data_IF_728681888029
#
_entry.id   IF_728681888029
#
_cell.length_a   1.000
_cell.length_b   1.000
_cell.length_c   1.000
_cell.angle_alpha   90.00
_cell.angle_beta   90.00
_cell.angle_gamma   90.00
#
_symmetry.space_group_name_H-M   'P 1'
#
loop_
_entity.id
_entity.type
_entity.pdbx_description
1 polymer ?
#
# COMPACT_ATOMS: atom_id res chain seq x y z
N UNK A 1 14.35 -24.68 -64.72
CA UNK A 1 13.39 -25.01 -63.44
C UNK A 1 13.70 -24.20 -62.12
N UNK A 2 13.05 -23.13 -61.76
CA UNK A 2 13.76 -22.29 -60.72
C UNK A 2 12.37 -22.77 -60.08
N UNK A 3 12.60 -23.38 -58.67
CA UNK A 3 11.63 -23.50 -57.41
C UNK A 3 11.48 -21.63 -56.25
N UNK A 4 10.33 -21.70 -56.49
CA UNK A 4 10.12 -20.21 -55.40
C UNK A 4 10.26 -21.24 -53.94
N UNK A 5 10.73 -20.39 -53.60
CA UNK A 5 10.86 -20.69 -51.66
C UNK A 5 10.23 -19.72 -51.19
N UNK A 6 9.15 -19.99 -50.75
CA UNK A 6 8.43 -18.95 -48.88
C UNK A 6 6.95 -19.28 -48.58
N UNK A 7 6.39 -19.86 -47.78
CA UNK A 7 6.98 -19.61 -46.46
C UNK A 7 6.42 -20.30 -45.40
N UNK A 8 6.79 -20.56 -43.78
CA UNK A 8 6.23 -21.58 -42.93
C UNK A 8 4.27 -20.97 -42.83
N UNK A 9 3.40 -21.91 -41.74
CA UNK A 9 2.23 -21.69 -41.65
C UNK A 9 2.12 -20.57 -40.80
N UNK A 10 1.09 -19.82 -41.46
CA UNK A 10 0.33 -18.51 -39.99
C UNK A 10 0.57 -18.72 -38.90
N UNK A 11 0.78 -18.53 -37.86
CA UNK A 11 0.54 -19.17 -36.14
C UNK A 11 -0.42 -17.79 -36.22
N UNK A 12 -2.03 -18.16 -36.11
CA UNK A 12 -2.54 -17.09 -35.20
C UNK A 12 -3.39 -17.99 -34.36
N UNK A 13 -2.53 -18.09 -32.79
CA UNK A 13 -3.16 -18.52 -31.41
C UNK A 13 -4.40 -17.40 -31.47
N UNK A 14 -4.87 -18.23 -30.17
CA UNK A 14 -6.05 -18.23 -30.23
C UNK A 14 -7.05 -16.72 -29.99
N UNK A 15 -7.99 -16.85 -30.92
CA UNK A 15 -8.77 -15.31 -30.67
C UNK A 15 -9.58 -15.24 -29.24
N UNK A 16 -9.10 -14.26 -28.29
CA UNK A 16 -9.09 -14.17 -26.91
C UNK A 16 -10.95 -14.46 -26.36
N UNK A 17 -10.76 -15.42 -25.83
CA UNK A 17 -12.32 -15.28 -25.37
C UNK A 17 -11.82 -16.08 -24.23
N UNK A 18 -12.35 -15.28 -22.90
CA UNK A 18 -12.07 -15.91 -21.69
C UNK A 18 -11.58 -16.59 -21.10
N UNK A 19 -10.93 -15.69 -20.17
CA UNK A 19 -10.34 -16.30 -18.74
C UNK A 19 -8.91 -15.87 -18.22
N UNK A 20 -8.70 -14.72 -17.52
CA UNK A 20 -8.40 -14.65 -16.41
C UNK A 20 -8.56 -13.27 -15.53
N UNK A 21 -9.30 -12.31 -15.90
CA UNK A 21 -9.99 -11.56 -14.71
C UNK A 21 -10.48 -11.71 -13.57
N UNK A 22 -9.82 -12.52 -13.09
CA UNK A 22 -9.66 -13.03 -11.25
C UNK A 22 -8.17 -12.84 -10.64
N UNK A 23 -8.17 -11.17 -11.35
CA UNK A 23 -7.04 -10.75 -10.64
C UNK A 23 -7.09 -9.96 -8.98
N UNK A 24 -7.04 -10.98 -8.31
CA UNK A 24 -6.78 -11.70 -6.88
C UNK A 24 -7.23 -10.37 -5.89
N UNK A 25 -8.65 -9.78 -5.67
CA UNK A 25 -8.34 -9.39 -4.66
C UNK A 25 -7.61 -9.05 -3.34
N UNK A 26 -6.27 -9.11 -3.77
CA UNK A 26 -5.23 -8.98 -2.37
C UNK A 26 -5.36 -7.62 -2.20
N UNK A 27 -6.13 -7.29 -0.90
CA UNK A 27 -6.56 -6.00 -0.61
C UNK A 27 -4.99 -5.64 0.09
N UNK A 28 -4.64 -4.57 -1.14
CA UNK A 28 -3.27 -3.71 -0.86
C UNK A 28 -3.57 -2.45 -0.17
N UNK A 29 -3.53 -2.86 1.74
CA UNK A 29 -3.05 -1.85 2.31
C UNK A 29 -1.98 -0.66 1.68
N UNK A 30 -2.47 0.06 1.34
CA UNK A 30 -2.02 1.30 0.59
C UNK A 30 -1.75 2.41 1.71
N UNK A 31 -0.89 1.78 2.68
CA UNK A 31 -0.50 3.24 3.38
C UNK A 31 0.41 4.49 2.24
N UNK A 32 -0.47 5.30 2.47
CA UNK A 32 -0.11 6.85 1.78
C UNK A 32 1.09 7.51 2.91
N UNK A 33 2.12 7.64 2.54
CA UNK A 33 3.02 8.03 3.68
C UNK A 33 3.27 9.50 2.79
N UNK A 34 2.21 10.37 3.52
CA UNK A 34 2.52 11.29 3.60
C UNK A 34 3.87 11.93 4.21
N UNK A 35 4.12 13.07 3.34
CA UNK A 35 5.87 13.25 3.85
C UNK A 35 5.31 14.26 5.25
N UNK A 36 5.72 13.67 5.98
CA UNK A 36 5.24 13.51 7.34
C UNK A 36 6.23 14.31 8.01
N UNK A 37 5.80 15.82 8.41
CA UNK A 37 6.63 16.94 8.89
C UNK A 37 6.65 15.97 10.68
N UNK A 38 7.64 17.03 11.22
CA UNK A 38 7.98 16.61 12.28
C UNK A 38 6.65 16.82 13.22
N UNK A 39 6.21 15.61 14.07
CA UNK A 39 4.95 15.47 15.14
C UNK A 39 4.90 16.62 16.14
N UNK A 40 3.35 16.89 15.83
CA UNK A 40 3.63 18.46 16.58
C UNK A 40 3.93 18.31 18.16
N UNK A 41 4.09 19.35 18.80
CA UNK A 41 4.19 19.58 20.31
C UNK A 41 2.65 19.42 21.29
N UNK A 42 2.27 18.77 21.58
CA UNK A 42 1.26 18.91 22.53
C UNK A 42 1.36 18.36 24.08
N UNK A 43 0.08 18.79 24.60
CA UNK A 43 -0.02 17.69 26.51
C UNK A 43 -1.20 17.02 26.00
N UNK A 44 -1.27 16.10 26.77
CA UNK A 44 -2.55 15.18 27.01
C UNK A 44 -2.54 15.11 28.54
N UNK A 45 -4.39 14.92 29.27
CA UNK A 45 -4.75 14.47 30.24
C UNK A 45 -4.72 13.33 30.19
N UNK A 46 -3.90 12.57 30.65
CA UNK A 46 -4.09 11.12 31.30
C UNK A 46 -5.18 10.98 32.07
N UNK A 47 -5.28 9.49 31.99
CA UNK A 47 -6.88 8.67 32.91
C UNK A 47 -6.57 9.27 34.13
N UNK A 48 -5.27 9.23 34.83
CA UNK A 48 -4.96 9.30 36.31
C UNK A 48 -4.96 10.64 36.81
N UNK A 49 -5.55 11.76 35.39
CA UNK A 49 -5.31 12.84 36.25
C UNK A 49 -4.55 13.71 35.53
N UNK A 50 -3.12 13.13 35.49
CA UNK A 50 -1.42 13.22 35.06
C UNK A 50 -1.60 14.54 33.77
N UNK A 51 -0.71 15.30 33.51
CA UNK A 51 -0.78 15.69 32.13
C UNK A 51 0.78 14.99 31.46
N UNK A 52 0.81 15.00 30.16
CA UNK A 52 1.95 14.15 30.07
C UNK A 52 2.07 15.23 28.73
N UNK A 53 3.45 15.63 28.06
CA UNK A 53 3.62 16.27 26.92
C UNK A 53 4.45 15.27 26.01
N UNK A 54 4.15 15.02 24.63
CA UNK A 54 4.93 14.31 23.98
C UNK A 54 6.17 14.66 23.63
N UNK A 55 6.37 15.93 23.64
CA UNK A 55 7.78 16.38 23.74
C UNK A 55 9.18 15.29 24.67
N UNK A 56 8.75 14.84 25.67
CA UNK A 56 9.49 14.24 26.74
C UNK A 56 9.96 12.36 25.98
N UNK A 57 8.95 12.35 25.29
CA UNK A 57 9.17 10.68 24.46
C UNK A 57 10.24 11.29 23.42
N UNK A 58 10.42 12.29 22.77
CA UNK A 58 11.28 12.61 21.54
C UNK A 58 12.94 11.68 21.53
N UNK A 59 13.60 11.37 20.61
CA UNK A 59 14.58 10.48 20.60
C UNK A 59 14.41 9.12 21.28
N UNK A 60 13.41 8.47 21.41
CA UNK A 60 12.76 7.30 21.60
C UNK A 60 12.03 6.97 20.42
N UNK A 61 11.88 5.69 19.68
CA UNK A 61 10.49 4.86 19.05
C UNK A 61 9.40 4.95 20.35
N UNK A 62 8.35 5.37 19.80
CA UNK A 62 6.80 5.67 20.44
C UNK A 62 5.85 5.31 19.60
N UNK A 63 5.31 4.24 19.55
CA UNK A 63 3.98 4.29 19.03
C UNK A 63 2.64 4.92 20.04
N UNK A 64 1.98 5.74 19.06
CA UNK A 64 0.97 6.40 19.55
C UNK A 64 -0.28 6.15 18.58
N UNK A 65 -1.34 5.92 19.86
CA UNK A 65 -2.58 5.75 19.87
C UNK A 65 -3.66 5.77 19.65
N UNK A 66 -4.42 6.33 19.28
CA UNK A 66 -5.91 7.16 19.49
C UNK A 66 -7.35 5.75 19.32
N UNK A 67 -7.81 5.82 20.38
CA UNK A 67 -8.95 5.43 20.69
C UNK A 67 -10.04 6.09 21.05
N UNK A 68 -11.66 5.17 21.55
CA UNK A 68 -12.65 6.35 22.02
C UNK A 68 -13.57 5.01 22.34
N UNK A 69 -14.21 5.26 23.75
CA UNK A 69 -14.73 3.85 23.95
C UNK A 69 -16.21 3.92 23.94
N UNK A 70 -16.84 4.13 22.72
CA UNK A 70 -18.71 3.73 22.22
C UNK A 70 -18.56 2.33 22.95
#
# INVERSE_FOLDING_TARGET
MRHPLKRPPVVRGPRNGLGWAAALLIGALVFQVAEAGPVPDFTLRLLNGKTASVRAYRGKPVLLSFFHSQ
#
